data_IF_557166916980
#
_entry.id   IF_557166916980
#
_cell.length_a   1.000
_cell.length_b   1.000
_cell.length_c   1.000
_cell.angle_alpha   90.00
_cell.angle_beta   90.00
_cell.angle_gamma   90.00
#
_symmetry.space_group_name_H-M   'P 1'
#
loop_
_entity.id
_entity.type
_entity.pdbx_description
1 polymer ?
#
# COMPACT_ATOMS: atom_id res chain seq x y z
N UNK A 1 33.55 22.62 1.70
CA UNK A 1 32.14 22.45 2.85
C UNK A 1 31.37 24.01 2.34
N UNK A 2 30.36 23.90 1.82
CA UNK A 2 29.22 25.37 1.19
C UNK A 2 28.75 25.75 2.61
N UNK A 3 29.54 26.19 3.48
CA UNK A 3 28.77 26.38 4.67
C UNK A 3 27.13 25.72 5.06
N UNK A 4 26.93 24.48 4.58
CA UNK A 4 25.99 23.82 4.62
C UNK A 4 25.63 23.44 5.75
N UNK A 5 24.35 23.71 6.86
CA UNK A 5 24.68 23.13 7.99
C UNK A 5 23.82 22.04 7.90
N UNK A 6 24.01 20.93 8.88
CA UNK A 6 23.67 19.44 8.61
C UNK A 6 22.33 19.22 8.46
N UNK A 7 21.33 19.90 8.96
CA UNK A 7 19.84 19.96 8.68
C UNK A 7 19.41 20.55 7.00
N UNK A 8 20.30 21.72 6.59
CA UNK A 8 19.99 22.13 5.19
C UNK A 8 20.63 20.94 3.91
N UNK A 9 21.75 20.19 4.66
CA UNK A 9 22.39 18.77 4.06
C UNK A 9 21.30 17.81 3.81
N UNK A 10 20.43 17.71 4.94
CA UNK A 10 19.96 16.40 5.13
C UNK A 10 18.92 16.78 4.10
N UNK A 11 17.68 18.21 4.01
CA UNK A 11 16.64 18.29 3.53
C UNK A 11 16.79 18.69 1.98
N UNK A 12 18.01 18.97 1.90
CA UNK A 12 18.56 19.62 0.35
C UNK A 12 19.11 18.39 -0.33
N UNK A 13 19.86 17.61 0.47
CA UNK A 13 20.29 16.57 -0.62
C UNK A 13 19.79 14.98 -0.28
N UNK A 14 20.06 14.34 1.39
CA UNK A 14 19.86 13.25 1.20
C UNK A 14 18.24 12.95 1.54
N UNK A 15 17.40 13.82 2.10
CA UNK A 15 16.27 14.12 1.86
C UNK A 15 15.36 13.28 0.37
N UNK A 16 15.54 14.54 -0.59
CA UNK A 16 15.36 14.10 -1.84
C UNK A 16 15.79 13.03 -2.62
N UNK A 17 17.20 12.66 -2.21
CA UNK A 17 17.73 11.63 -3.00
C UNK A 17 17.63 9.94 -2.10
N UNK A 18 16.97 10.06 -0.98
CA UNK A 18 16.14 9.11 -0.46
C UNK A 18 15.00 8.85 -0.61
N UNK A 19 14.11 10.13 -0.93
CA UNK A 19 12.45 9.85 -1.18
C UNK A 19 11.78 8.73 -2.06
N UNK A 20 12.58 8.33 -2.99
CA UNK A 20 11.53 7.51 -3.83
C UNK A 20 11.58 5.94 -2.98
N UNK A 21 12.60 5.89 -2.33
CA UNK A 21 12.93 5.06 -1.54
C UNK A 21 11.82 5.10 -0.43
N UNK A 22 11.86 6.18 0.30
CA UNK A 22 10.86 6.22 1.55
C UNK A 22 9.28 6.41 1.27
N UNK A 23 9.07 7.03 0.04
CA UNK A 23 7.57 6.78 -0.51
C UNK A 23 7.52 5.02 -1.09
N UNK A 24 8.23 3.97 -1.53
CA UNK A 24 8.61 3.09 -1.06
C UNK A 24 8.16 2.13 -0.36
N UNK A 25 8.78 2.46 1.12
CA UNK A 25 8.53 1.73 2.29
C UNK A 25 7.16 2.15 3.41
N UNK A 26 6.96 3.62 2.36
CA UNK A 26 5.60 3.85 3.23
C UNK A 26 4.44 3.24 2.64
N UNK A 27 4.10 2.52 0.98
CA UNK A 27 3.28 2.06 0.75
C UNK A 27 3.32 0.83 1.07
N UNK A 28 5.12 0.68 1.20
CA UNK A 28 5.05 -0.94 1.73
C UNK A 28 3.97 -1.66 2.90
N UNK A 29 4.46 -0.27 3.66
CA UNK A 29 3.82 -0.36 5.22
C UNK A 29 2.12 -0.31 5.31
N UNK A 30 1.95 0.90 4.30
CA UNK A 30 0.38 0.46 4.16
C UNK A 30 -0.03 -0.65 3.67
N UNK A 31 0.77 -1.28 2.52
CA UNK A 31 -0.05 -2.62 2.04
C UNK A 31 0.13 -3.80 3.45
N UNK A 32 0.83 -3.84 3.98
CA UNK A 32 1.16 -4.90 5.55
C UNK A 32 0.62 -4.41 6.15
N UNK A 33 0.11 -3.25 6.77
CA UNK A 33 -0.84 -2.66 7.69
C UNK A 33 -2.33 -3.30 7.46
N UNK A 34 -2.96 -3.64 5.95
CA UNK A 34 -4.28 -3.82 5.14
C UNK A 34 -3.92 -5.85 5.28
N UNK A 35 -3.28 -5.99 5.64
CA UNK A 35 -3.24 -7.65 5.02
C UNK A 35 -3.07 -8.38 6.48
N UNK A 36 -2.61 -7.79 7.40
CA UNK A 36 -2.29 -8.43 9.02
C UNK A 36 -3.33 -8.42 9.86
N UNK A 37 -4.63 -9.41 9.55
CA UNK A 37 -5.58 -10.07 10.64
C UNK A 37 -5.14 -10.68 11.87
N UNK A 38 -3.86 -11.16 12.12
CA UNK A 38 -4.19 -11.80 13.32
C UNK A 38 -3.32 -11.18 14.30
N UNK A 39 -2.19 -9.98 14.19
CA UNK A 39 -1.87 -8.93 15.17
C UNK A 39 -2.71 -7.96 15.06
N UNK A 40 -3.77 -7.60 14.59
CA UNK A 40 -4.53 -6.83 14.59
C UNK A 40 -5.63 -6.78 14.99
N UNK A 41 -6.01 -8.36 15.45
CA UNK A 41 -7.11 -8.95 16.13
C UNK A 41 -7.15 -9.09 17.48
N UNK A 42 -5.36 -8.96 17.95
CA UNK A 42 -5.07 -9.13 19.43
C UNK A 42 -4.59 -8.04 19.72
N UNK A 43 -4.62 -6.64 19.38
CA UNK A 43 -4.53 -5.42 19.65
C UNK A 43 -5.80 -4.52 19.52
N UNK A 44 -6.58 -4.95 18.82
CA UNK A 44 -7.56 -4.38 18.72
C UNK A 44 -8.96 -3.94 19.82
N UNK A 45 -8.46 -2.73 19.88
CA UNK A 45 -10.22 -2.27 21.07
C UNK A 45 -10.85 -1.77 20.80
N UNK A 46 -12.01 -2.23 21.91
CA UNK A 46 -13.64 -1.44 21.31
C UNK A 46 -13.60 -0.24 20.76
N UNK A 47 -14.04 -0.15 19.66
CA UNK A 47 -14.12 0.83 18.95
C UNK A 47 -13.21 1.35 17.54
N UNK A 48 -12.24 0.60 17.47
CA UNK A 48 -11.22 0.28 16.49
C UNK A 48 -10.23 -1.18 15.69
N UNK A 49 -12.32 -1.44 15.17
CA UNK A 49 -11.52 -2.44 14.09
C UNK A 49 -11.25 -1.97 12.77
N UNK A 50 -9.48 -2.66 12.58
CA UNK A 50 -9.18 -2.21 11.12
C UNK A 50 -9.95 -3.07 10.18
N UNK A 51 -10.37 -2.88 9.16
CA UNK A 51 -10.86 -3.03 8.12
C UNK A 51 -10.23 -4.52 7.61
N UNK A 52 -9.32 -5.38 7.75
CA UNK A 52 -9.13 -6.79 7.55
C UNK A 52 -9.94 -7.32 8.79
N UNK A 53 -9.89 -7.10 10.32
CA UNK A 53 -10.26 -7.82 11.27
C UNK A 53 -11.81 -7.92 11.01
N UNK A 54 -12.15 -6.40 10.30
CA UNK A 54 -13.90 -6.53 10.31
C UNK A 54 -14.22 -7.71 9.09
N UNK A 55 -13.58 -7.82 7.74
CA UNK A 55 -13.98 -8.53 6.79
C UNK A 55 -13.51 -9.74 7.28
N UNK A 56 -12.33 -10.50 7.98
CA UNK A 56 -12.18 -11.73 8.79
C UNK A 56 -13.34 -12.04 9.86
N UNK A 57 -14.14 -11.09 10.08
CA UNK A 57 -15.18 -11.23 11.53
C UNK A 57 -16.18 -11.71 10.59
N UNK A 58 -16.52 -10.84 9.69
CA UNK A 58 -18.28 -11.35 8.74
C UNK A 58 -17.76 -12.60 8.07
N UNK A 59 -16.61 -12.79 7.77
CA UNK A 59 -16.46 -14.42 7.51
C UNK A 59 -16.90 -15.87 8.34
N UNK A 60 -15.98 -15.24 9.81
CA UNK A 60 -16.87 -16.42 10.40
C UNK A 60 -18.06 -16.48 11.41
N UNK A 61 -19.07 -15.37 10.87
CA UNK A 61 -20.47 -15.06 11.11
C UNK A 61 -21.22 -16.38 9.73
N UNK A 62 -20.48 -16.63 9.05
CA UNK A 62 -21.27 -16.93 7.49
C UNK A 62 -21.45 -16.69 6.51
N UNK A 63 -20.40 -17.42 5.45
CA UNK A 63 -20.68 -16.74 4.22
C UNK A 63 -22.29 -16.35 3.37
N UNK A 64 -22.40 -15.33 4.10
CA UNK A 64 -23.87 -14.40 3.31
C UNK A 64 -23.47 -13.38 2.14
N UNK A 65 -24.59 -13.46 1.42
CA UNK A 65 -24.44 -13.22 0.19
C UNK A 65 -23.74 -12.04 -0.16
N UNK A 66 -23.63 -10.97 1.35
CA UNK A 66 -22.61 -9.78 1.64
C UNK A 66 -21.09 -9.68 1.04
N UNK A 67 -20.73 -11.18 1.92
CA UNK A 67 -19.07 -11.04 1.63
C UNK A 67 -19.03 -11.61 0.25
N UNK A 68 -20.15 -12.02 -0.22
CA UNK A 68 -19.08 -12.52 -1.76
C UNK A 68 -19.36 -11.14 -2.70
N UNK A 69 -20.08 -10.36 -2.32
CA UNK A 69 -20.32 -9.15 -3.10
C UNK A 69 -19.11 -8.37 -2.98
N UNK A 70 -18.51 -8.07 -1.33
CA UNK A 70 -17.38 -7.54 -1.06
C UNK A 70 -15.91 -8.21 -1.69
N UNK A 71 -16.21 -9.34 -1.80
CA UNK A 71 -15.18 -10.20 -2.05
C UNK A 71 -15.59 -9.93 -3.76
N UNK A 72 -15.88 -9.72 -4.81
CA UNK A 72 -15.59 -9.67 -5.88
C UNK A 72 -15.34 -8.00 -6.19
N UNK A 73 -16.15 -7.23 -5.61
CA UNK A 73 -15.58 -5.54 -5.53
C UNK A 73 -14.08 -5.52 -5.30
N UNK A 74 -13.30 -5.87 -4.26
CA UNK A 74 -12.17 -6.02 -4.20
C UNK A 74 -11.78 -6.77 -5.09
N UNK A 75 -11.35 -7.98 -5.40
CA UNK A 75 -11.40 -8.99 -6.77
C UNK A 75 -10.94 -7.74 -7.83
N UNK A 76 -12.39 -6.74 -8.09
CA UNK A 76 -12.24 -6.53 -9.23
C UNK A 76 -10.79 -4.80 -9.20
N UNK A 77 -11.13 -4.51 -8.02
CA UNK A 77 -10.15 -3.43 -7.68
C UNK A 77 -9.14 -3.69 -7.77
N UNK A 78 -8.45 -4.95 -7.49
CA UNK A 78 -6.96 -5.50 -7.52
C UNK A 78 -6.62 -5.44 -8.61
N UNK A 79 -7.89 -6.37 -9.68
CA UNK A 79 -7.12 -6.61 -11.01
C UNK A 79 -7.08 -5.05 -11.74
N UNK A 80 -8.27 -4.21 -11.89
CA UNK A 80 -8.33 -2.83 -11.64
C UNK A 80 -6.52 -1.77 -11.66
N UNK A 81 -6.05 -2.96 -10.84
CA UNK A 81 -4.90 -1.73 -10.32
C UNK A 81 -4.02 -2.79 -10.81
N UNK A 82 -3.45 -3.65 -11.23
CA UNK A 82 -2.66 -4.71 -12.00
C UNK A 82 -2.72 -4.23 -13.16
N UNK A 83 -3.93 -4.21 -13.75
CA UNK A 83 -3.99 -3.79 -15.38
C UNK A 83 -3.45 -2.56 -15.76
N UNK A 84 -3.76 -1.02 -14.57
CA UNK A 84 -2.96 0.20 -14.43
C UNK A 84 -1.80 0.17 -14.44
N UNK A 85 -1.30 -0.70 -13.93
CA UNK A 85 0.24 -0.81 -13.27
C UNK A 85 0.88 -2.04 -14.82
N UNK A 86 0.13 -2.47 -15.83
CA UNK A 86 0.66 -3.19 -16.81
C UNK A 86 0.47 -2.24 -17.77
N UNK A 87 -0.15 -1.53 -18.06
CA UNK A 87 -0.56 -0.15 -19.11
C UNK A 87 0.78 0.70 -18.86
N UNK A 88 0.89 1.39 -17.60
CA UNK A 88 1.92 2.52 -17.26
C UNK A 88 3.18 1.81 -17.66
N UNK A 89 3.38 0.72 -16.78
CA UNK A 89 4.44 -0.34 -17.70
C UNK A 89 4.71 -0.38 -18.81
N UNK A 90 4.16 -0.46 -19.65
CA UNK A 90 4.10 -0.49 -21.15
C UNK A 90 4.22 0.70 -21.73
N UNK A 91 3.71 1.77 -21.49
CA UNK A 91 4.05 3.55 -22.02
C UNK A 91 5.06 3.27 -21.60
N UNK A 92 5.56 3.39 -20.31
CA UNK A 92 7.28 3.87 -20.18
C UNK A 92 8.33 2.95 -20.12
N UNK A 93 7.72 1.40 -20.44
CA UNK A 93 9.08 0.51 -21.17
C UNK A 93 9.34 1.14 -23.06
N UNK A 94 8.70 1.74 -23.93
CA UNK A 94 9.05 2.06 -25.09
C UNK A 94 10.01 3.21 -24.85
N UNK A 95 10.56 4.00 -24.02
CA UNK A 95 11.62 4.83 -23.80
C UNK A 95 12.41 4.36 -23.99
N UNK A 96 12.96 3.05 -23.24
CA UNK A 96 14.39 2.47 -22.86
C UNK A 96 14.80 1.65 -23.81
N UNK A 97 14.33 1.42 -24.88
CA UNK A 97 15.12 0.29 -26.30
C UNK A 97 15.73 1.10 -27.58
N UNK A 98 15.83 2.78 -27.19
CA UNK A 98 16.37 3.54 -28.35
C UNK A 98 17.59 4.23 -27.64
N UNK A 99 18.39 3.80 -26.59
CA UNK A 99 19.81 3.93 -25.99
C UNK A 99 20.76 3.38 -26.10
#
# INVERSE_FOLDING_TARGET
DLYANRWQAFRRVTLPQIMPGVIGGALQAVTISLDDVVVSSFVSAVGGTPLSVYVFGMLRKGVTPLVNSVSVVMLAASMALVVASLVISRATGSEREER
#
